data_IF_212882540195
#
_entry.id   IF_212882540195
#
_cell.length_a   1.000
_cell.length_b   1.000
_cell.length_c   1.000
_cell.angle_alpha   90.00
_cell.angle_beta   90.00
_cell.angle_gamma   90.00
#
_symmetry.space_group_name_H-M   'P 1'
#
loop_
_entity.id
_entity.type
_entity.pdbx_description
1 polymer ?
#
# COMPACT_ATOMS: atom_id res chain seq x y z
N UNK A 1 37.56 6.16 6.97
CA UNK A 1 36.66 7.01 7.62
C UNK A 1 34.89 5.83 7.83
N UNK A 2 34.79 5.33 9.04
CA UNK A 2 33.53 4.93 9.83
C UNK A 2 32.97 4.56 8.47
N UNK A 3 32.21 4.35 7.35
CA UNK A 3 31.57 3.82 6.16
C UNK A 3 31.01 5.12 5.70
N UNK A 4 31.37 6.27 5.84
CA UNK A 4 31.02 7.21 4.96
C UNK A 4 31.75 7.52 3.38
N UNK A 5 30.65 7.67 2.48
CA UNK A 5 31.53 7.77 0.93
C UNK A 5 31.15 9.44 0.69
N UNK A 6 32.32 10.38 0.38
CA UNK A 6 32.26 11.28 0.34
C UNK A 6 32.76 11.72 -1.16
N UNK A 7 32.73 13.10 -1.96
CA UNK A 7 33.05 13.40 -2.98
C UNK A 7 33.75 14.51 -3.33
N UNK A 8 34.74 14.65 -3.06
CA UNK A 8 36.09 15.64 -3.11
C UNK A 8 35.97 16.68 -4.52
N UNK A 9 36.04 18.02 -4.44
CA UNK A 9 36.14 19.04 -5.56
C UNK A 9 37.28 19.24 -6.23
N UNK A 10 37.86 19.91 -7.32
CA UNK A 10 39.06 20.16 -7.51
C UNK A 10 40.09 21.00 -6.27
N UNK A 11 39.30 21.51 -5.52
CA UNK A 11 39.94 22.62 -4.37
C UNK A 11 40.07 21.58 -2.91
N UNK A 12 39.84 20.33 -3.25
CA UNK A 12 40.04 19.50 -1.60
C UNK A 12 38.70 19.20 -1.27
N UNK A 13 38.06 19.99 -1.05
CA UNK A 13 36.95 20.39 -0.21
C UNK A 13 35.36 19.44 -0.66
N UNK A 14 34.97 18.89 0.80
CA UNK A 14 34.13 17.73 0.00
C UNK A 14 32.44 18.29 -0.21
N UNK A 15 31.79 17.99 -1.49
CA UNK A 15 30.98 18.28 -2.30
C UNK A 15 29.59 18.24 -0.97
N UNK A 16 28.49 19.04 -1.04
CA UNK A 16 27.33 18.88 -0.58
C UNK A 16 26.14 19.44 -1.56
N UNK A 17 25.01 18.55 -1.10
CA UNK A 17 23.66 19.13 -2.14
C UNK A 17 23.30 17.92 -3.06
N UNK A 18 22.68 18.40 -3.56
CA UNK A 18 22.06 17.37 -4.83
C UNK A 18 23.38 17.17 -6.33
N UNK A 19 23.77 16.04 -6.35
CA UNK A 19 24.84 15.65 -7.65
C UNK A 19 23.77 15.00 -8.81
N UNK A 20 24.29 15.22 -10.36
CA UNK A 20 23.62 14.64 -11.38
C UNK A 20 25.01 13.82 -11.66
N UNK A 21 25.47 12.57 -11.65
CA UNK A 21 26.07 12.09 -12.91
C UNK A 21 26.19 10.63 -13.43
N UNK A 22 26.73 10.65 -14.72
CA UNK A 22 25.97 9.44 -15.50
C UNK A 22 23.87 9.16 -15.47
N UNK A 23 23.37 9.93 -15.45
CA UNK A 23 21.77 10.28 -15.31
C UNK A 23 21.90 9.59 -13.81
N UNK A 24 22.52 9.57 -13.11
CA UNK A 24 22.12 9.14 -11.76
C UNK A 24 22.01 10.67 -10.73
N UNK A 25 21.21 9.89 -9.62
CA UNK A 25 20.89 11.32 -8.80
C UNK A 25 21.36 10.95 -7.08
N UNK A 26 22.45 11.87 -7.10
CA UNK A 26 22.89 11.51 -5.88
C UNK A 26 22.82 12.77 -4.54
N UNK A 27 22.65 12.50 -3.22
CA UNK A 27 22.62 13.43 -2.27
C UNK A 27 23.79 13.74 -1.43
N UNK A 28 24.46 14.56 -1.07
CA UNK A 28 25.53 14.66 -0.05
C UNK A 28 25.03 15.41 1.26
N UNK A 29 25.19 15.56 2.23
CA UNK A 29 24.78 15.90 3.59
C UNK A 29 25.43 17.76 3.63
N UNK A 30 24.47 18.12 3.35
CA UNK A 30 24.93 19.90 3.64
C UNK A 30 25.60 20.46 4.77
N UNK A 31 25.80 19.87 5.92
CA UNK A 31 26.72 19.85 7.51
C UNK A 31 27.96 18.94 7.06
N UNK A 32 27.78 18.18 6.77
CA UNK A 32 29.12 16.71 6.84
C UNK A 32 30.00 16.58 5.02
N UNK A 33 29.03 16.56 4.45
CA UNK A 33 29.15 16.29 3.06
C UNK A 33 29.07 14.78 2.73
N UNK A 34 28.61 14.26 3.53
CA UNK A 34 28.44 12.06 3.86
C UNK A 34 27.30 12.32 2.72
N UNK A 35 27.26 11.06 1.72
CA UNK A 35 26.53 10.93 0.82
C UNK A 35 25.23 9.66 1.80
N UNK A 36 24.31 10.30 0.99
CA UNK A 36 23.12 9.66 1.07
C UNK A 36 23.34 8.24 0.83
N UNK A 37 22.88 7.07 1.54
CA UNK A 37 22.58 5.51 0.92
C UNK A 37 22.18 4.88 2.24
N UNK A 38 21.26 4.45 1.43
CA UNK A 38 20.15 3.11 2.04
C UNK A 38 19.11 3.31 2.62
N UNK A 39 18.67 4.83 2.70
CA UNK A 39 17.91 5.64 3.40
C UNK A 39 16.81 6.42 2.62
N UNK A 40 15.94 6.54 3.55
CA UNK A 40 15.13 7.87 3.30
C UNK A 40 15.32 9.23 3.80
N UNK A 41 15.21 9.91 2.83
CA UNK A 41 15.10 11.97 2.50
C UNK A 41 13.84 12.54 2.39
N UNK A 42 13.63 12.98 3.39
CA UNK A 42 12.40 13.68 3.38
C UNK A 42 12.60 15.27 3.43
N UNK A 43 12.12 16.04 2.41
CA UNK A 43 12.36 17.53 2.37
C UNK A 43 10.76 18.12 2.60
N UNK A 44 10.48 19.74 2.61
CA UNK A 44 9.45 20.48 2.80
C UNK A 44 8.04 19.73 1.90
N UNK A 45 8.81 19.37 0.12
CA UNK A 45 7.73 18.84 -0.84
C UNK A 45 7.91 17.67 -0.96
N UNK A 46 9.14 16.67 -1.18
CA UNK A 46 9.20 15.67 -1.70
C UNK A 46 9.88 14.70 -0.86
N UNK A 47 9.75 13.30 -1.02
CA UNK A 47 10.05 12.14 0.00
C UNK A 47 11.07 11.81 -1.45
N UNK A 48 12.45 10.95 -1.16
CA UNK A 48 13.48 10.12 -1.95
C UNK A 48 13.34 9.12 -0.93
N UNK A 49 14.16 8.13 -1.35
CA UNK A 49 14.66 6.91 -1.43
C UNK A 49 15.97 6.32 -1.61
N UNK A 50 17.46 6.60 -1.31
CA UNK A 50 18.69 6.73 -1.58
C UNK A 50 19.21 4.85 -1.63
N UNK A 51 19.53 4.50 -2.66
CA UNK A 51 19.79 2.99 -2.63
C UNK A 51 21.38 2.61 -1.91
N UNK A 52 21.88 1.25 -1.84
CA UNK A 52 23.22 1.18 -0.86
C UNK A 52 24.00 1.85 -1.44
N UNK A 53 24.22 2.16 -3.26
CA UNK A 53 25.04 3.00 -4.32
C UNK A 53 24.94 4.14 -3.88
N UNK A 54 24.13 4.68 -3.28
CA UNK A 54 23.61 5.63 -3.08
C UNK A 54 23.16 6.88 -4.09
N UNK A 55 22.74 6.06 -4.92
CA UNK A 55 21.36 6.22 -6.21
C UNK A 55 20.13 6.77 -5.57
N UNK A 56 19.58 7.83 -5.96
CA UNK A 56 18.15 8.40 -5.93
C UNK A 56 17.02 7.35 -6.81
N UNK A 57 16.36 6.36 -6.44
CA UNK A 57 15.88 5.57 -7.03
C UNK A 57 14.47 6.55 -7.89
N UNK A 58 14.89 5.86 -9.15
CA UNK A 58 13.60 6.42 -10.21
C UNK A 58 12.83 5.01 -10.65
N UNK A 59 11.40 5.74 -11.44
CA UNK A 59 10.98 4.53 -11.73
C UNK A 59 10.59 2.81 -11.32
N UNK A 60 10.79 3.29 -10.25
CA UNK A 60 11.04 2.00 -9.56
C UNK A 60 10.16 1.69 -8.19
N UNK A 61 10.21 0.37 -7.84
CA UNK A 61 9.27 -0.21 -6.92
C UNK A 61 10.46 -0.29 -5.44
N UNK A 62 9.94 -0.07 -4.67
CA UNK A 62 10.40 -0.61 -3.51
C UNK A 62 9.26 -0.79 -2.38
N UNK A 63 9.64 -2.20 -1.44
CA UNK A 63 9.35 -2.82 -0.83
C UNK A 63 9.92 -2.59 0.41
N UNK A 64 9.23 -2.03 1.54
CA UNK A 64 9.85 -2.18 3.30
C UNK A 64 8.89 -2.19 4.16
N UNK A 65 9.27 -2.96 5.11
CA UNK A 65 8.45 -3.29 6.11
C UNK A 65 6.54 -3.65 5.79
N UNK A 66 6.97 -4.55 4.57
CA UNK A 66 5.52 -4.80 3.89
C UNK A 66 4.69 -4.01 3.11
N UNK A 67 5.38 -2.91 3.23
CA UNK A 67 4.82 -1.26 2.95
C UNK A 67 5.41 -1.67 1.48
N UNK A 68 4.80 -1.25 0.05
CA UNK A 68 4.99 -0.77 -0.86
C UNK A 68 5.01 0.28 -1.43
N UNK A 69 5.98 1.36 -2.62
CA UNK A 69 6.17 2.54 -2.76
C UNK A 69 6.28 2.51 -3.84
N UNK A 70 5.95 3.76 -4.67
CA UNK A 70 7.04 4.26 -5.99
C UNK A 70 7.78 5.00 -6.40
N UNK A 71 8.49 5.28 -7.02
CA UNK A 71 9.61 6.59 -7.17
C UNK A 71 9.33 6.45 -8.55
N UNK A 72 9.00 7.53 -9.23
CA UNK A 72 8.78 8.93 -10.23
C UNK A 72 9.67 9.15 -10.92
N UNK A 73 9.96 9.15 -12.16
CA UNK A 73 11.15 9.35 -13.55
C UNK A 73 11.70 10.97 -12.75
N UNK A 74 11.50 11.53 -11.74
CA UNK A 74 11.89 12.85 -11.19
C UNK A 74 12.99 12.06 -9.79
N UNK A 75 12.44 10.77 -9.39
CA UNK A 75 13.60 10.41 -8.10
C UNK A 75 12.14 10.63 -6.97
N UNK A 76 10.93 11.53 -6.91
CA UNK A 76 10.21 11.63 -5.91
C UNK A 76 9.55 10.05 -5.85
N UNK A 77 9.08 10.14 -4.34
CA UNK A 77 7.84 9.22 -3.83
C UNK A 77 6.46 10.06 -4.50
N UNK A 78 6.12 8.34 -5.09
CA UNK A 78 4.62 8.91 -5.70
C UNK A 78 3.75 8.67 -4.70
N UNK A 79 2.70 9.90 -5.07
CA UNK A 79 1.51 10.15 -4.42
C UNK A 79 0.34 10.33 -5.09
N UNK A 80 -1.08 9.86 -4.39
CA UNK A 80 -2.38 9.64 -5.16
C UNK A 80 -2.23 9.11 -6.12
N UNK A 81 -3.37 9.55 -7.26
CA UNK A 81 -2.88 8.12 -8.49
C UNK A 81 -1.88 8.38 -9.20
N UNK A 82 -1.58 7.66 -9.62
CA UNK A 82 -0.23 7.06 -10.83
C UNK A 82 -0.57 6.48 -11.50
N UNK A 83 -0.38 6.43 -12.74
CA UNK A 83 -0.27 5.04 -14.01
C UNK A 83 0.85 4.82 -14.10
N UNK A 84 1.25 3.66 -14.17
CA UNK A 84 2.57 2.71 -13.70
C UNK A 84 2.13 1.53 -14.76
N UNK A 85 2.63 1.49 -15.85
CA UNK A 85 2.59 0.38 -17.30
C UNK A 85 0.84 0.89 -17.59
N UNK A 86 0.36 -0.30 -17.58
CA UNK A 86 -1.16 -0.43 -18.12
C UNK A 86 -2.16 -0.52 -17.19
N UNK A 87 -1.83 -0.51 -15.70
CA UNK A 87 -2.36 -0.12 -14.46
C UNK A 87 -2.33 1.00 -13.75
N UNK A 88 -3.23 1.90 -13.32
CA UNK A 88 -3.39 2.70 -12.09
C UNK A 88 -3.29 2.14 -10.83
N UNK A 89 -2.60 2.60 -9.76
CA UNK A 89 -2.15 2.92 -8.43
C UNK A 89 -2.58 3.38 -7.63
N UNK A 90 -3.31 4.06 -6.48
CA UNK A 90 -2.92 4.92 -5.66
C UNK A 90 -2.07 4.33 -4.49
N UNK A 91 -1.79 5.94 -3.96
CA UNK A 91 -0.69 6.03 -2.94
C UNK A 91 -0.63 7.24 -2.23
N UNK A 92 -1.15 6.99 -0.24
CA UNK A 92 -1.32 7.75 0.35
C UNK A 92 -0.84 9.23 0.51
N UNK A 93 -1.48 10.34 0.00
CA UNK A 93 -0.99 11.30 -0.55
C UNK A 93 -0.31 11.89 1.31
N UNK A 94 -0.39 10.99 2.61
CA UNK A 94 0.12 11.52 3.79
C UNK A 94 1.75 10.78 3.90
N UNK A 95 1.51 9.38 3.56
CA UNK A 95 2.65 8.55 4.03
C UNK A 95 3.15 7.71 2.28
N UNK A 96 3.21 8.06 1.21
CA UNK A 96 3.25 7.22 -0.14
C UNK A 96 3.15 5.66 -0.21
N UNK A 97 2.41 5.55 1.23
CA UNK A 97 2.29 3.75 0.75
C UNK A 97 1.27 3.38 -0.26
N UNK A 98 1.19 2.55 -0.74
CA UNK A 98 0.17 1.77 -2.23
C UNK A 98 -1.18 1.21 -1.00
N UNK A 99 -2.34 1.80 -1.42
CA UNK A 99 -3.10 1.51 -1.21
C UNK A 99 -3.61 -0.06 -2.05
N UNK A 100 -4.44 -1.31 -1.32
CA UNK A 100 -4.75 -2.08 -1.51
C UNK A 100 -5.90 -2.79 -0.67
N UNK A 101 -6.81 -3.61 -1.64
CA UNK A 101 -7.75 -4.20 -1.35
C UNK A 101 -9.28 -3.32 -0.60
N UNK A 102 -8.86 -1.89 -1.07
CA UNK A 102 -9.66 -0.74 -0.84
C UNK A 102 -10.43 -0.28 -2.07
N UNK A 103 -11.60 0.63 -1.35
CA UNK A 103 -11.76 2.26 -2.18
C UNK A 103 -11.23 3.22 -2.15
N UNK A 104 -11.11 3.91 -2.86
CA UNK A 104 -10.31 5.45 -3.14
C UNK A 104 -11.20 6.37 -4.14
N UNK A 105 -12.61 6.80 -3.24
CA UNK A 105 -13.38 7.82 -3.80
C UNK A 105 -14.66 6.30 -4.61
N UNK A 106 -14.88 6.50 -5.87
CA UNK A 106 -15.15 5.33 -6.41
C UNK A 106 -14.63 4.17 -7.26
N UNK A 107 -13.34 4.22 -6.88
CA UNK A 107 -12.52 3.32 -7.77
C UNK A 107 -11.84 2.34 -6.23
N UNK A 108 -12.30 0.83 -6.70
CA UNK A 108 -12.13 0.31 -6.56
C UNK A 108 -10.28 -0.23 -6.39
N UNK A 109 -9.45 -0.93 -5.62
CA UNK A 109 -8.35 -1.06 -6.13
C UNK A 109 -7.76 -2.61 -5.22
N UNK A 110 -7.30 -3.44 -6.43
CA UNK A 110 -7.26 -4.68 -5.83
C UNK A 110 -5.89 -5.48 -4.59
N UNK A 111 -6.18 -6.67 -4.56
CA UNK A 111 -4.74 -6.85 -3.70
C UNK A 111 -3.30 -6.98 -4.29
N UNK A 112 -3.08 -6.73 -6.21
CA UNK A 112 -1.99 -5.90 -6.20
C UNK A 112 -1.87 -4.20 -6.11
N UNK A 113 -2.72 -4.08 -5.79
CA UNK A 113 -3.23 -2.43 -5.42
C UNK A 113 -3.67 -1.60 -7.06
N UNK A 114 -4.03 -2.65 -7.83
CA UNK A 114 -4.29 -2.57 -9.68
C UNK A 114 -5.81 -1.12 -9.54
N UNK A 115 -6.02 -0.50 -9.91
CA UNK A 115 -7.39 -0.23 -10.03
C UNK A 115 -8.18 -0.70 -11.23
N UNK A 116 -9.01 -1.75 -10.63
CA UNK A 116 -10.17 -2.58 -11.43
C UNK A 116 -11.48 -1.51 -11.81
N UNK A 117 -11.96 -1.95 -13.14
CA UNK A 117 -13.36 -1.46 -13.39
C UNK A 117 -14.38 -2.14 -12.53
N UNK A 118 -15.33 -1.80 -11.94
CA UNK A 118 -16.56 -1.76 -11.19
C UNK A 118 -16.89 -3.35 -11.67
N UNK A 119 -16.90 -3.66 -12.82
CA UNK A 119 -17.39 -4.84 -13.60
C UNK A 119 -16.52 -5.91 -13.22
N UNK A 120 -15.55 -5.94 -12.84
CA UNK A 120 -14.57 -6.59 -13.14
C UNK A 120 -14.41 -7.64 -11.41
N UNK A 121 -14.45 -6.76 -10.52
CA UNK A 121 -14.33 -7.71 -9.16
C UNK A 121 -14.92 -6.27 -8.19
N UNK A 122 -16.18 -6.30 -8.11
CA UNK A 122 -16.83 -5.86 -6.49
C UNK A 122 -16.70 -7.26 -5.77
N UNK A 123 -15.47 -7.18 -4.85
CA UNK A 123 -16.09 -8.35 -3.65
C UNK A 123 -17.37 -7.99 -3.84
N UNK A 124 -18.70 -8.57 -3.72
CA UNK A 124 -20.00 -8.09 -3.31
C UNK A 124 -19.79 -8.19 -1.68
N UNK A 125 -19.35 -6.46 -1.81
CA UNK A 125 -19.64 -6.08 -0.52
C UNK A 125 -22.12 -5.28 -0.38
N UNK A 126 -22.61 -6.21 -1.24
CA UNK A 126 -23.68 -6.11 -0.88
C UNK A 126 -24.08 -5.77 0.08
N UNK A 127 -24.38 -4.95 0.50
CA UNK A 127 -24.73 -4.52 1.66
C UNK A 127 -25.74 -6.00 2.49
N UNK A 128 -25.03 -6.59 3.67
CA UNK A 128 -25.25 -7.89 4.32
C UNK A 128 -26.91 -7.45 4.17
N UNK A 129 -26.99 -8.57 3.74
CA UNK A 129 -29.19 -8.88 3.56
C UNK A 129 -29.35 -9.61 4.74
N UNK A 130 -30.21 -8.96 6.11
CA UNK A 130 -30.90 -9.56 6.47
C UNK A 130 -32.28 -10.17 6.31
N UNK A 131 -32.44 -11.28 6.22
CA UNK A 131 -33.54 -11.77 5.85
C UNK A 131 -34.56 -12.51 6.63
N UNK A 132 -35.98 -12.06 7.09
CA UNK A 132 -36.95 -13.39 8.19
C UNK A 132 -37.71 -13.92 7.05
N UNK A 133 -37.79 -15.01 7.58
CA UNK A 133 -38.87 -15.70 7.41
C UNK A 133 -39.22 -16.72 8.81
N UNK A 134 -40.33 -16.35 9.20
CA UNK A 134 -40.90 -17.16 10.01
C UNK A 134 -39.86 -16.97 11.50
N UNK A 135 -39.75 -17.74 12.15
CA UNK A 135 -38.85 -18.30 13.23
C UNK A 135 -36.91 -18.11 12.76
N UNK A 136 -36.38 -17.92 11.54
CA UNK A 136 -35.33 -17.84 10.80
C UNK A 136 -34.83 -16.77 10.23
N UNK A 137 -33.62 -16.17 10.86
CA UNK A 137 -32.94 -15.15 10.37
C UNK A 137 -31.87 -15.40 9.65
N UNK A 138 -31.65 -15.25 8.51
CA UNK A 138 -30.37 -15.36 7.30
C UNK A 138 -29.64 -14.16 7.51
N UNK A 139 -28.40 -14.20 7.60
CA UNK A 139 -27.57 -12.78 7.73
C UNK A 139 -26.23 -13.47 6.33
N UNK A 140 -26.53 -12.88 4.95
CA UNK A 140 -25.85 -13.62 3.70
C UNK A 140 -24.86 -11.96 3.82
N UNK A 141 -23.65 -12.48 3.87
CA UNK A 141 -22.37 -11.52 3.38
C UNK A 141 -21.70 -11.98 2.38
N UNK A 142 -20.67 -11.56 1.22
CA UNK A 142 -20.05 -12.20 0.54
C UNK A 142 -18.72 -13.89 0.71
N UNK A 143 -18.23 -13.19 2.50
CA UNK A 143 -17.42 -13.83 2.88
C UNK A 143 -18.12 -14.81 4.06
N UNK A 144 -19.44 -13.97 4.72
CA UNK A 144 -20.54 -14.64 5.72
C UNK A 144 -21.81 -15.02 5.40
N UNK A 145 -22.52 -16.61 5.90
CA UNK A 145 -23.24 -16.69 6.00
C UNK A 145 -24.10 -17.42 7.27
N UNK A 146 -24.54 -16.74 7.87
CA UNK A 146 -25.02 -16.76 9.67
C UNK A 146 -26.43 -16.88 9.70
N UNK A 147 -27.21 -18.33 9.71
CA UNK A 147 -28.37 -18.74 9.81
C UNK A 147 -28.75 -18.38 11.34
N UNK A 148 -30.08 -18.37 11.66
CA UNK A 148 -30.21 -18.14 12.73
C UNK A 148 -31.84 -18.71 13.13
N UNK A 149 -31.64 -20.03 13.50
CA UNK A 149 -33.28 -20.61 13.58
C UNK A 149 -33.51 -20.64 15.31
N UNK A 150 -34.74 -20.30 15.29
CA UNK A 150 -35.68 -20.10 16.87
C UNK A 150 -35.80 -21.32 16.99
N UNK A 151 -35.84 -22.09 18.26
CA UNK A 151 -36.18 -23.67 18.55
C UNK A 151 -36.86 -23.35 19.74
N UNK A 152 -37.52 -24.06 20.26
CA UNK A 152 -38.45 -24.06 21.39
C UNK A 152 -38.52 -25.48 22.33
N UNK A 153 -38.07 -25.96 23.26
CA UNK A 153 -38.08 -27.21 24.03
C UNK A 153 -38.40 -27.05 25.58
N UNK A 154 -39.94 -27.59 26.13
CA UNK A 154 -40.23 -27.28 27.00
C UNK A 154 -40.48 -26.23 27.64
N UNK A 155 -41.07 -24.87 26.49
CA UNK A 155 -41.19 -23.97 26.62
C UNK A 155 -39.60 -22.88 26.79
N UNK A 156 -38.92 -23.80 26.68
CA UNK A 156 -38.09 -22.22 26.39
C UNK A 156 -37.34 -21.87 25.24
N UNK A 157 -37.34 -20.92 24.78
CA UNK A 157 -36.93 -20.69 23.46
C UNK A 157 -35.40 -20.30 23.35
N UNK A 158 -34.85 -20.99 22.13
CA UNK A 158 -33.26 -20.66 22.16
C UNK A 158 -33.25 -20.68 20.49
N UNK A 159 -31.85 -20.05 19.97
CA UNK A 159 -31.20 -19.61 18.88
C UNK A 159 -30.22 -20.32 18.45
N UNK A 160 -30.57 -21.21 17.46
CA UNK A 160 -29.22 -21.81 17.05
C UNK A 160 -28.72 -21.38 15.81
N UNK A 161 -27.57 -21.05 15.87
CA UNK A 161 -26.58 -20.56 14.81
C UNK A 161 -26.05 -21.65 13.86
N UNK A 162 -26.41 -21.11 12.53
CA UNK A 162 -25.11 -22.23 11.27
C UNK A 162 -24.12 -20.82 10.97
N UNK A 163 -23.39 -21.33 10.81
CA UNK A 163 -22.46 -20.45 10.12
C UNK A 163 -21.04 -20.87 9.40
N UNK A 164 -21.32 -20.39 7.89
CA UNK A 164 -20.47 -20.92 7.10
C UNK A 164 -19.79 -19.90 6.61
N UNK A 165 -18.81 -20.23 6.34
CA UNK A 165 -17.54 -19.04 5.35
C UNK A 165 -17.00 -19.14 4.67
N UNK A 166 -17.10 -18.26 3.38
CA UNK A 166 -16.12 -18.69 2.21
C UNK A 166 -15.41 -18.89 1.95
N UNK A 167 -14.09 -19.29 2.93
CA UNK A 167 -13.01 -19.34 2.57
C UNK A 167 -12.62 -20.29 3.49
N UNK A 168 -13.23 -21.60 4.13
CA UNK A 168 -12.51 -22.96 4.58
C UNK A 168 -11.70 -23.76 3.28
N UNK A 169 -10.73 -23.09 3.32
CA UNK A 169 -9.37 -24.06 2.70
C UNK A 169 -9.13 -25.14 4.21
N UNK A 170 -9.54 -26.30 3.88
CA UNK A 170 -10.08 -27.55 4.66
C UNK A 170 -8.01 -27.73 4.79
N UNK A 171 -7.62 -27.19 6.20
CA UNK A 171 -6.15 -27.95 6.73
C UNK A 171 -6.30 -29.16 6.54
#
# INVERSE_FOLDING_TARGET
>A
YKGYYYYSIANGKRFTGWMKRSGNKYYYNRKNGAMFRNRWATGDKYTYYFNESGVAIARQWLTQDGKKYYFLSNSTMAKGWQKIGKYYYYFSKKTGVMAKNTWIGKYYVNSKGQRVKSSDTKPTNSKPTVTQSGNTYEYKSSTLNIKLKRKSVHGISYWVAHIKTSNAKQL
#
